data_IF_419811513364
#
_entry.id   IF_419811513364
#
_cell.length_a   1.000
_cell.length_b   1.000
_cell.length_c   1.000
_cell.angle_alpha   90.00
_cell.angle_beta   90.00
_cell.angle_gamma   90.00
#
_symmetry.space_group_name_H-M   'P 1'
#
loop_
_entity.id
_entity.type
_entity.pdbx_description
1 polymer ?
#
# COMPACT_ATOMS: atom_id res chain seq x y z
N UNK A 1 -8.03 -13.57 5.83
CA UNK A 1 -9.15 -14.17 5.29
C UNK A 1 -7.58 -14.42 4.16
N UNK A 2 -6.98 -15.59 3.44
CA UNK A 2 -6.03 -15.53 3.08
C UNK A 2 -6.63 -16.08 1.33
N UNK A 3 -6.25 -16.04 -0.08
CA UNK A 3 -6.41 -16.41 -1.09
C UNK A 3 -4.89 -16.52 -1.60
N UNK A 4 -4.69 -18.16 -2.33
CA UNK A 4 -4.18 -18.27 -3.22
C UNK A 4 -4.45 -18.42 -4.71
N UNK A 5 -3.73 -17.82 -5.76
CA UNK A 5 -3.45 -17.60 -7.13
C UNK A 5 -2.37 -18.46 -7.71
N UNK A 6 -2.69 -18.65 -8.87
CA UNK A 6 -1.54 -20.38 -9.19
C UNK A 6 -0.28 -19.35 -9.90
N UNK A 7 -0.78 -18.33 -10.26
CA UNK A 7 1.33 -17.24 -10.46
C UNK A 7 1.14 -16.22 -9.99
N UNK A 8 1.57 -15.44 -9.97
CA UNK A 8 1.65 -13.82 -10.25
C UNK A 8 1.02 -13.17 -10.99
N UNK A 9 0.84 -13.66 -12.57
CA UNK A 9 0.16 -12.77 -13.16
C UNK A 9 -1.40 -12.98 -12.58
N UNK A 10 -1.85 -14.21 -12.76
CA UNK A 10 -3.45 -14.75 -12.34
C UNK A 10 -3.42 -13.41 -11.19
N UNK A 11 -2.32 -13.40 -10.19
CA UNK A 11 -2.85 -13.10 -8.58
C UNK A 11 -2.93 -10.93 -9.07
N UNK A 12 -2.39 -10.63 -10.16
CA UNK A 12 -1.89 -9.71 -10.66
C UNK A 12 -3.64 -9.02 -10.78
N UNK A 13 -4.23 -9.85 -11.88
CA UNK A 13 -5.59 -9.60 -12.63
C UNK A 13 -6.41 -10.13 -11.52
N UNK A 14 -6.51 -10.59 -10.47
CA UNK A 14 -6.89 -11.13 -9.36
C UNK A 14 -7.27 -10.12 -8.03
N UNK A 15 -6.43 -9.30 -7.87
CA UNK A 15 -6.07 -8.03 -7.27
C UNK A 15 -6.97 -7.01 -7.69
N UNK A 16 -6.48 -6.75 -9.74
CA UNK A 16 -7.44 -5.92 -10.32
C UNK A 16 -8.67 -5.70 -10.48
N UNK A 17 -9.08 -7.17 -10.16
CA UNK A 17 -10.41 -7.21 -10.55
C UNK A 17 -11.24 -7.05 -8.96
N UNK A 18 -10.52 -7.34 -7.97
CA UNK A 18 -11.29 -6.87 -6.61
C UNK A 18 -10.70 -5.66 -6.20
N UNK A 19 -9.97 -4.83 -6.94
CA UNK A 19 -9.94 -3.66 -6.35
C UNK A 19 -10.87 -2.97 -7.44
N UNK A 20 -11.28 -3.31 -8.72
CA UNK A 20 -12.07 -2.42 -9.36
C UNK A 20 -13.75 -2.88 -8.55
N UNK A 21 -14.00 -4.02 -8.41
CA UNK A 21 -14.79 -4.09 -7.46
C UNK A 21 -15.58 -3.57 -6.27
N UNK A 22 -14.63 -3.54 -5.48
CA UNK A 22 -14.83 -2.65 -4.24
C UNK A 22 -14.91 -1.26 -4.40
N UNK A 23 -13.72 -0.67 -5.56
CA UNK A 23 -14.13 1.11 -5.88
C UNK A 23 -15.24 0.85 -6.06
N UNK A 24 -16.11 0.75 -6.95
CA UNK A 24 -16.96 0.81 -7.48
C UNK A 24 -18.09 0.63 -5.97
N UNK A 25 -18.10 -0.31 -5.04
CA UNK A 25 -19.24 -0.65 -4.30
C UNK A 25 -19.21 0.10 -2.97
N UNK A 26 -18.02 1.12 -3.09
CA UNK A 26 -17.35 2.08 -1.89
C UNK A 26 -17.96 3.22 -2.36
N UNK A 27 -18.15 3.54 -4.12
CA UNK A 27 -18.44 4.67 -4.55
C UNK A 27 -19.78 4.56 -4.88
N UNK A 28 -20.67 3.47 -4.75
CA UNK A 28 -21.85 3.72 -5.09
C UNK A 28 -22.68 4.06 -3.40
N UNK A 29 -22.08 3.33 -2.54
CA UNK A 29 -22.84 3.86 -1.31
C UNK A 29 -22.34 5.51 -0.51
N UNK A 30 -21.16 5.59 -1.24
CA UNK A 30 -20.43 6.61 -0.17
C UNK A 30 -19.91 8.53 -1.05
N UNK A 31 -20.24 8.05 -2.28
CA UNK A 31 -20.47 9.06 -3.37
C UNK A 31 -18.34 9.33 -3.60
N UNK A 32 -17.82 8.31 -3.17
CA UNK A 32 -16.29 8.45 -3.15
C UNK A 32 -15.59 7.30 -2.49
N UNK A 33 -14.26 7.15 -2.81
CA UNK A 33 -13.33 6.39 -2.22
C UNK A 33 -11.94 7.01 -2.15
N UNK A 34 -11.43 6.54 -0.73
CA UNK A 34 -10.07 6.34 -0.45
C UNK A 34 -8.80 5.41 -0.89
N UNK A 35 -7.88 5.02 -1.63
CA UNK A 35 -7.50 4.04 -1.86
C UNK A 35 -6.02 4.55 -1.52
N UNK A 36 -5.24 3.78 -1.03
CA UNK A 36 -3.65 3.74 -0.90
C UNK A 36 -3.01 3.04 -1.83
N UNK A 37 -2.20 3.18 -2.40
CA UNK A 37 -1.28 2.48 -3.50
C UNK A 37 0.18 2.28 -2.97
N UNK A 38 0.71 1.03 -3.15
CA UNK A 38 1.84 0.96 -2.76
C UNK A 38 2.63 0.84 -4.37
N UNK A 39 4.29 0.65 -4.22
CA UNK A 39 4.95 0.23 -5.35
C UNK A 39 5.18 -0.44 -5.13
N UNK A 40 6.32 -1.69 -5.52
CA UNK A 40 6.86 -3.24 -5.51
C UNK A 40 6.33 -3.61 -6.99
N UNK A 41 6.93 -4.71 -7.54
CA UNK A 41 6.63 -5.47 -8.90
C UNK A 41 4.90 -5.75 -8.72
N UNK A 42 4.92 -6.67 -7.70
CA UNK A 42 3.16 -7.11 -7.92
C UNK A 42 2.40 -6.12 -7.89
N UNK A 43 2.68 -4.92 -6.58
CA UNK A 43 1.30 -3.88 -6.97
C UNK A 43 1.44 -2.98 -8.05
N UNK A 44 2.60 -2.71 -8.86
CA UNK A 44 2.36 -2.34 -10.25
C UNK A 44 1.75 -3.14 -11.16
N UNK A 45 2.34 -4.51 -11.15
CA UNK A 45 1.45 -5.22 -11.75
C UNK A 45 -0.48 -4.85 -11.64
N UNK A 46 -0.48 -5.07 -10.78
CA UNK A 46 -2.04 -5.38 -10.30
C UNK A 46 -2.39 -4.16 -10.55
N UNK A 47 -1.91 -2.84 -10.55
CA UNK A 47 -2.52 -1.33 -11.51
C UNK A 47 -2.72 -1.29 -13.03
N UNK A 48 -1.09 -1.76 -13.61
CA UNK A 48 -1.50 -2.26 -14.68
C UNK A 48 -2.29 -3.49 -15.84
N UNK A 49 -2.50 -4.06 -14.67
CA UNK A 49 -4.08 -5.04 -14.90
C UNK A 49 -5.34 -4.32 -14.80
N UNK A 50 -5.31 -3.28 -13.69
CA UNK A 50 -6.27 -2.44 -13.44
C UNK A 50 -6.70 -1.79 -14.56
N UNK A 51 -5.46 -1.00 -15.06
CA UNK A 51 -5.56 -0.48 -16.57
C UNK A 51 -6.13 -1.31 -17.74
N UNK A 52 -6.04 -2.58 -18.07
CA UNK A 52 -5.92 -3.63 -18.70
C UNK A 52 -7.34 -3.99 -18.85
N UNK A 53 -8.07 -3.76 -18.10
CA UNK A 53 -9.48 -4.22 -17.47
C UNK A 53 -10.48 -3.31 -18.36
N UNK A 54 -11.20 -3.48 -18.77
CA UNK A 54 -12.60 -3.08 -19.27
C UNK A 54 -13.61 -3.15 -18.49
N UNK A 55 -13.56 -3.43 -17.38
CA UNK A 55 -14.50 -3.35 -16.19
C UNK A 55 -14.17 -1.77 -15.34
N UNK A 56 -12.79 -1.35 -15.76
CA UNK A 56 -11.60 0.26 -15.31
C UNK A 56 -12.64 1.37 -15.18
N UNK A 57 -13.65 1.47 -16.17
CA UNK A 57 -14.34 2.41 -16.57
C UNK A 57 -15.58 2.47 -15.61
N UNK A 58 -16.12 1.33 -14.92
CA UNK A 58 -16.94 0.88 -13.96
C UNK A 58 -16.70 1.92 -12.43
N UNK A 59 -15.25 2.67 -12.35
CA UNK A 59 -14.57 3.22 -11.04
C UNK A 59 -14.73 4.54 -11.81
N UNK A 60 -15.58 5.58 -10.75
CA UNK A 60 -15.43 7.04 -10.71
C UNK A 60 -14.19 7.62 -10.72
N UNK A 61 -13.52 7.52 -11.68
CA UNK A 61 -11.36 7.84 -11.39
C UNK A 61 -11.39 9.55 -10.61
N UNK A 62 -12.87 10.45 -10.78
CA UNK A 62 -12.84 11.79 -10.41
C UNK A 62 -13.06 12.02 -9.34
N UNK A 63 -13.66 10.58 -8.42
CA UNK A 63 -14.18 10.71 -7.10
C UNK A 63 -13.56 9.78 -6.25
N UNK A 64 -11.81 9.53 -6.62
CA UNK A 64 -10.94 8.58 -5.53
C UNK A 64 -10.10 9.15 -5.62
N UNK A 65 -10.03 9.18 -3.88
CA UNK A 65 -8.78 9.87 -3.52
C UNK A 65 -7.72 8.92 -3.24
N UNK A 66 -6.53 9.56 -3.84
CA UNK A 66 -5.43 8.68 -4.08
C UNK A 66 -4.35 8.96 -3.04
N UNK A 67 -3.81 7.86 -2.57
CA UNK A 67 -2.56 7.90 -1.03
C UNK A 67 -1.54 7.13 -1.42
N UNK A 68 -0.51 7.42 -1.41
CA UNK A 68 0.55 5.92 -0.90
C UNK A 68 1.13 5.10 0.43
N UNK A 69 1.20 4.44 0.61
CA UNK A 69 1.74 3.54 1.45
C UNK A 69 2.95 3.97 2.57
N UNK A 70 4.00 4.17 1.34
CA UNK A 70 5.51 4.80 1.27
C UNK A 70 5.52 5.32 -0.01
N UNK A 71 7.03 6.04 -0.40
CA UNK A 71 7.44 6.63 -1.39
C UNK A 71 9.36 6.35 -0.87
N UNK A 72 9.87 6.23 -2.55
CA UNK A 72 11.36 7.03 -2.47
C UNK A 72 11.51 7.82 -2.25
N UNK A 73 12.26 8.73 -1.67
CA UNK A 73 12.28 9.87 -1.03
C UNK A 73 13.82 10.96 -2.40
N UNK A 74 13.05 10.50 -4.07
CA UNK A 74 14.01 10.67 -5.13
C UNK A 74 13.52 12.21 -5.63
N UNK A 75 14.02 12.09 -6.75
CA UNK A 75 13.57 13.17 -7.54
C UNK A 75 12.70 12.96 -8.26
N UNK A 76 11.76 14.36 -8.42
CA UNK A 76 10.76 13.69 -9.31
C UNK A 76 10.91 13.31 -10.83
N UNK A 77 9.75 12.40 -11.39
CA UNK A 77 10.16 11.26 -12.29
C UNK A 77 11.36 10.46 -12.23
N UNK A 78 11.90 10.03 -11.15
CA UNK A 78 13.10 8.93 -10.88
C UNK A 78 11.86 7.29 -11.03
N UNK A 79 12.75 6.61 -12.07
CA UNK A 79 11.70 5.27 -12.27
C UNK A 79 11.82 4.49 -10.72
N UNK A 80 12.42 4.84 -9.56
CA UNK A 80 12.56 4.05 -8.21
C UNK A 80 11.37 4.26 -7.45
N UNK A 81 10.46 5.48 -8.02
CA UNK A 81 9.63 6.24 -7.25
C UNK A 81 8.27 5.19 -7.28
N UNK A 82 7.41 5.15 -6.62
CA UNK A 82 6.13 4.77 -6.58
C UNK A 82 5.74 5.58 -7.57
N UNK A 83 5.09 6.94 -7.02
CA UNK A 83 4.40 7.70 -7.77
C UNK A 83 5.00 7.22 -9.03
N UNK A 84 6.11 7.29 -9.43
CA UNK A 84 6.26 7.33 -11.31
C UNK A 84 5.99 5.95 -11.88
N UNK A 85 5.93 5.24 -10.93
CA UNK A 85 5.69 3.88 -11.65
C UNK A 85 4.14 3.61 -11.74
N UNK A 86 3.33 4.34 -10.50
CA UNK A 86 1.83 3.99 -10.85
C UNK A 86 1.01 4.93 -11.77
N UNK A 87 2.15 6.09 -12.22
CA UNK A 87 1.38 7.27 -13.15
C UNK A 87 1.74 6.17 -14.55
N UNK A 88 2.62 5.70 -14.68
CA UNK A 88 3.20 4.49 -16.00
C UNK A 88 1.73 3.52 -16.53
N UNK A 89 1.89 2.96 -15.13
CA UNK A 89 1.16 1.55 -15.05
C UNK A 89 -0.29 1.97 -15.22
N UNK A 90 -1.15 3.04 -14.57
CA UNK A 90 -2.28 3.14 -14.49
C UNK A 90 -2.80 4.99 -14.58
N UNK A 91 -1.97 5.46 -13.15
CA UNK A 91 -2.94 6.71 -13.09
C UNK A 91 -2.75 7.55 -14.40
N UNK A 92 -2.21 7.91 -15.22
CA UNK A 92 -1.67 8.71 -16.47
C UNK A 92 -2.95 8.23 -17.55
N UNK A 93 -3.19 7.25 -17.37
CA UNK A 93 -4.55 6.28 -18.68
C UNK A 93 -5.57 6.64 -17.86
N UNK A 94 -5.70 6.81 -17.19
CA UNK A 94 -7.88 7.14 -16.36
C UNK A 94 -7.74 8.91 -15.90
N UNK A 95 -9.11 9.21 -15.72
CA UNK A 95 -9.57 10.50 -15.95
C UNK A 95 -9.46 10.89 -13.92
N UNK A 96 -8.13 11.24 -14.03
CA UNK A 96 -7.97 11.34 -12.41
C UNK A 96 -8.62 13.17 -11.93
N UNK A 97 -9.06 13.44 -10.87
CA UNK A 97 -9.33 15.00 -10.62
C UNK A 97 -7.55 15.17 -10.03
N UNK A 98 -6.90 16.03 -9.95
CA UNK A 98 -5.66 16.22 -9.84
C UNK A 98 -5.61 16.63 -8.20
N UNK A 99 -6.72 17.10 -7.61
CA UNK A 99 -6.63 17.82 -6.11
C UNK A 99 -7.14 16.41 -4.97
N UNK A 100 -7.04 14.87 -5.52
CA UNK A 100 -7.50 14.19 -5.30
C UNK A 100 -6.53 13.46 -5.06
N UNK A 101 -5.14 13.85 -5.78
CA UNK A 101 -3.99 12.97 -6.25
C UNK A 101 -3.08 13.35 -4.93
N UNK A 102 -2.92 12.65 -4.18
CA UNK A 102 -1.83 12.88 -2.71
C UNK A 102 -0.68 12.16 -2.68
N UNK A 103 0.59 12.43 -4.00
CA UNK A 103 2.00 11.92 -3.94
C UNK A 103 2.74 12.06 -2.51
N UNK A 104 3.52 11.87 -1.75
CA UNK A 104 4.44 12.00 -1.16
C UNK A 104 5.39 12.90 -1.52
N UNK A 105 6.16 13.64 -0.66
CA UNK A 105 7.03 14.82 -1.09
C UNK A 105 8.30 14.14 -1.81
N UNK A 106 8.94 14.97 -2.55
CA UNK A 106 10.03 14.41 -3.28
C UNK A 106 11.27 15.48 -2.93
N UNK A 107 12.49 14.57 -3.11
CA UNK A 107 13.72 15.14 -3.38
C UNK A 107 14.04 15.99 -4.49
N UNK A 108 14.69 16.95 -3.93
CA UNK A 108 15.16 18.09 -4.79
C UNK A 108 13.82 19.39 -4.89
N UNK A 109 13.32 19.09 -4.37
CA UNK A 109 12.18 19.91 -3.78
C UNK A 109 12.28 21.51 -2.62
N UNK A 110 13.82 21.08 -1.96
CA UNK A 110 14.07 22.06 -1.08
C UNK A 110 13.62 22.03 -0.06
N UNK A 111 12.79 20.98 0.45
CA UNK A 111 12.60 19.83 1.43
C UNK A 111 13.47 19.07 1.93
N UNK A 112 13.13 18.77 3.41
CA UNK A 112 13.74 17.44 4.06
C UNK A 112 12.66 16.16 3.97
N UNK A 113 13.28 14.68 4.10
CA UNK A 113 12.20 13.96 4.13
C UNK A 113 11.29 13.97 5.13
N UNK A 114 11.81 14.67 6.60
CA UNK A 114 10.86 15.01 7.74
C UNK A 114 9.74 15.86 7.08
N UNK A 115 10.41 17.12 6.88
CA UNK A 115 9.43 18.05 6.25
C UNK A 115 8.46 17.44 5.41
N UNK A 116 8.77 16.64 4.53
CA UNK A 116 8.28 16.29 3.47
C UNK A 116 6.80 14.99 4.09
N UNK A 117 7.35 14.36 5.03
CA UNK A 117 6.59 13.37 6.33
C UNK A 117 5.28 14.22 7.00
N UNK A 118 5.91 15.13 7.41
CA UNK A 118 4.87 16.65 7.88
C UNK A 118 3.64 16.59 6.72
N UNK A 119 3.96 17.47 5.78
CA UNK A 119 3.62 18.00 5.06
C UNK A 119 2.39 16.68 4.72
N UNK A 120 2.79 15.83 4.21
CA UNK A 120 1.46 14.53 4.12
C UNK A 120 1.04 14.26 5.30
N UNK A 121 1.39 14.27 6.44
CA UNK A 121 0.43 14.04 7.68
C UNK A 121 -0.48 14.97 7.44
N UNK A 122 -0.08 16.46 7.28
CA UNK A 122 -1.04 17.43 7.58
C UNK A 122 -1.81 17.24 6.20
N UNK A 123 -2.11 16.94 5.23
CA UNK A 123 -2.98 16.51 4.26
C UNK A 123 -3.61 15.34 4.73
N UNK A 124 -3.22 14.49 5.30
CA UNK A 124 -4.19 13.29 6.01
C UNK A 124 -4.73 13.80 6.85
N UNK A 125 -4.21 14.82 7.89
CA UNK A 125 -5.49 15.80 8.85
C UNK A 125 -6.35 16.91 7.93
N UNK A 126 -6.20 16.79 6.97
CA UNK A 126 -7.68 17.90 6.37
C UNK A 126 -8.28 16.84 5.45
N UNK A 127 -7.84 16.13 4.87
CA UNK A 127 -9.15 15.03 4.72
C UNK A 127 -9.81 13.54 5.85
N UNK A 128 -9.24 14.24 6.92
CA UNK A 128 -9.58 13.21 7.90
C UNK A 128 -10.96 14.19 8.89
N UNK A 129 -11.72 12.62 9.66
CA UNK A 129 -12.48 13.59 10.69
C UNK A 129 -11.70 14.07 11.57
N UNK A 130 -12.09 15.16 12.63
CA UNK A 130 -11.57 15.91 13.30
C UNK A 130 -10.80 14.65 14.30
N UNK A 131 -11.44 13.92 14.75
CA UNK A 131 -11.43 12.90 16.01
C UNK A 131 -10.30 11.76 15.14
N UNK A 132 -10.06 12.06 13.72
CA UNK A 132 -9.46 10.46 12.74
C UNK A 132 -7.76 11.14 12.66
N UNK A 133 -6.89 10.36 12.63
CA UNK A 133 -5.41 10.32 12.58
C UNK A 133 -5.22 10.47 10.91
N UNK A 134 -5.77 10.19 10.58
CA UNK A 134 -5.90 9.62 8.91
C UNK A 134 -7.70 9.69 8.05
N UNK A 135 -7.58 9.79 7.15
CA UNK A 135 -8.94 9.83 6.13
C UNK A 135 -9.05 8.07 6.15
N UNK A 136 -10.63 8.03 6.61
CA UNK A 136 -10.76 6.62 6.37
C UNK A 136 -10.74 5.88 5.26
N UNK A 137 -9.33 5.22 5.23
CA UNK A 137 -9.10 4.48 4.08
C UNK A 137 -10.03 3.26 3.53
N UNK A 138 -10.47 3.06 2.36
CA UNK A 138 -11.28 2.06 1.97
C UNK A 138 -10.36 0.68 2.02
N UNK A 139 -9.56 1.06 0.72
CA UNK A 139 -8.36 -0.19 0.95
C UNK A 139 -6.87 0.55 0.99
N UNK A 140 -6.14 -0.17 1.52
CA UNK A 140 -4.99 -0.13 1.82
C UNK A 140 -3.95 -1.07 1.01
N UNK A 141 -3.35 -1.11 -0.01
CA UNK A 141 -2.70 -1.80 -0.51
C UNK A 141 -0.69 -1.80 -0.20
N UNK A 142 -0.74 -3.30 0.24
CA UNK A 142 1.27 -3.41 0.67
C UNK A 142 1.48 -4.20 -0.42
N UNK A 143 2.49 -3.91 -0.75
CA UNK A 143 3.87 -5.41 -0.74
C UNK A 143 4.20 -5.98 0.24
N UNK A 144 4.53 -7.50 0.00
CA UNK A 144 5.11 -7.55 1.55
C UNK A 144 6.58 -7.99 1.14
N UNK A 145 7.51 -7.48 1.50
CA UNK A 145 8.84 -7.83 1.80
C UNK A 145 9.56 -9.50 1.97
N UNK A 146 10.15 -10.26 1.36
CA UNK A 146 10.78 -11.19 2.02
C UNK A 146 11.46 -11.39 3.67
N UNK A 147 11.82 -9.74 3.61
CA UNK A 147 12.14 -9.73 5.48
C UNK A 147 11.24 -8.96 6.17
N UNK A 148 9.37 -9.55 5.51
CA UNK A 148 8.36 -9.14 6.00
C UNK A 148 8.21 -7.61 6.29
N UNK A 149 9.15 -6.60 5.84
CA UNK A 149 8.54 -5.52 6.07
C UNK A 149 7.33 -5.03 5.15
N UNK A 150 6.65 -4.12 5.42
CA UNK A 150 5.65 -3.25 4.42
C UNK A 150 5.45 -2.03 4.76
N UNK A 151 5.38 -0.92 3.56
CA UNK A 151 5.21 0.12 3.51
C UNK A 151 7.32 0.35 3.47
N UNK A 152 7.39 1.10 4.37
CA UNK A 152 9.12 0.90 4.53
C UNK A 152 9.24 1.14 6.00
N UNK A 153 8.56 0.31 6.51
CA UNK A 153 8.62 -0.16 8.13
C UNK A 153 9.51 -1.59 7.84
N UNK A 154 10.96 -1.73 8.50
CA UNK A 154 11.16 -2.92 8.14
C UNK A 154 11.59 -3.28 9.99
N UNK A 155 12.04 -4.51 9.93
CA UNK A 155 11.96 -5.56 10.90
C UNK A 155 13.38 -4.67 11.58
N UNK A 156 13.22 -4.53 13.19
CA UNK A 156 14.04 -4.08 13.83
C UNK A 156 14.88 -2.33 13.45
N UNK A 157 14.30 -1.86 12.70
CA UNK A 157 13.87 -0.32 11.91
C UNK A 157 13.24 0.75 13.18
N UNK A 158 13.99 2.19 13.67
CA UNK A 158 13.34 2.52 14.64
C UNK A 158 11.97 3.15 14.36
N UNK A 159 11.87 3.60 12.87
CA UNK A 159 10.50 3.89 12.37
C UNK A 159 9.09 2.58 12.77
N UNK A 160 9.34 1.28 13.46
CA UNK A 160 8.56 0.55 13.45
C UNK A 160 8.19 0.84 15.17
N UNK A 161 8.75 1.90 15.69
CA UNK A 161 7.75 1.66 17.05
C UNK A 161 7.39 3.17 16.68
N UNK A 162 7.07 3.85 15.95
CA UNK A 162 6.47 5.23 15.87
C UNK A 162 4.74 4.83 16.30
N UNK A 163 4.01 4.92 17.07
CA UNK A 163 2.87 5.09 17.85
C UNK A 163 1.89 6.22 17.58
N UNK A 164 2.38 7.31 17.21
CA UNK A 164 1.81 8.51 17.30
C UNK A 164 1.21 9.41 16.08
N UNK A 165 2.48 9.66 15.61
CA UNK A 165 2.54 10.08 13.91
C UNK A 165 2.07 9.00 13.01
N UNK A 166 1.26 9.38 11.91
CA UNK A 166 0.76 8.52 10.80
C UNK A 166 2.00 8.55 10.25
N UNK A 167 3.03 9.34 9.72
CA UNK A 167 3.71 9.50 8.60
C UNK A 167 5.12 9.71 9.30
N UNK A 168 6.54 9.13 8.80
CA UNK A 168 7.34 9.53 9.02
C UNK A 168 8.28 9.08 8.37
N UNK A 169 9.69 10.12 8.22
CA UNK A 169 10.83 10.04 6.93
C UNK A 169 11.40 8.89 8.24
N UNK A 170 11.81 8.06 6.96
CA UNK A 170 12.72 6.65 6.69
C UNK A 170 14.35 6.74 6.80
N UNK A 171 15.23 6.84 7.28
CA UNK A 171 16.77 7.15 6.99
C UNK A 171 17.32 5.61 6.73
N UNK A 172 18.47 5.40 6.59
CA UNK A 172 19.07 4.02 6.45
C UNK A 172 18.41 2.77 6.29
N UNK A 173 17.14 2.61 5.17
CA UNK A 173 16.39 1.71 4.88
C UNK A 173 17.61 0.82 4.57
N UNK A 174 17.15 -0.53 5.55
CA UNK A 174 18.22 -1.58 4.43
C UNK A 174 17.97 -2.25 3.21
N UNK A 175 17.44 -1.56 2.43
CA UNK A 175 17.21 -1.76 1.09
C UNK A 175 17.50 -0.45 0.42
N UNK A 176 17.69 -0.25 -0.69
CA UNK A 176 18.16 0.95 -1.88
C UNK A 176 16.72 1.46 -1.95
N UNK A 177 16.92 2.41 -2.16
CA UNK A 177 17.47 3.75 -1.24
C UNK A 177 17.16 3.95 -0.46
N UNK A 178 18.22 4.60 0.64
CA UNK A 178 18.00 4.73 2.19
C UNK A 178 17.22 5.51 2.74
N UNK A 179 16.67 6.42 1.50
CA UNK A 179 15.55 7.51 2.21
C UNK A 179 14.30 7.55 1.62
N UNK A 180 13.63 7.23 2.73
CA UNK A 180 12.07 6.78 2.18
C UNK A 180 10.88 8.04 3.17
N UNK A 181 9.75 8.25 2.65
CA UNK A 181 8.86 8.36 3.57
C UNK A 181 7.98 7.25 3.57
N UNK A 182 7.16 6.91 4.79
CA UNK A 182 6.73 5.76 5.00
C UNK A 182 5.05 6.39 6.32
N UNK A 183 4.09 5.57 5.42
CA UNK A 183 2.84 5.52 6.36
C UNK A 183 3.31 4.52 8.05
N UNK A 184 2.75 4.54 9.33
CA UNK A 184 3.10 4.20 10.25
C UNK A 184 2.42 3.02 10.54
N UNK A 185 1.98 2.19 11.85
CA UNK A 185 0.96 1.46 11.99
C UNK A 185 -0.05 1.90 12.81
N UNK A 186 -0.21 3.19 13.06
CA UNK A 186 -1.24 4.10 13.40
C UNK A 186 -2.31 4.29 11.68
N UNK A 187 -1.46 4.76 11.25
CA UNK A 187 -1.78 5.45 9.83
C UNK A 187 -2.97 3.57 9.32
N UNK A 188 -1.81 2.82 8.88
CA UNK A 188 -1.82 1.63 8.18
C UNK A 188 -3.11 0.80 9.07
N UNK A 189 -3.19 0.84 10.24
CA UNK A 189 -4.48 -0.14 11.04
C UNK A 189 -5.74 0.56 11.11
N UNK A 190 -5.47 2.33 10.56
CA UNK A 190 -6.69 2.69 10.61
C UNK A 190 -7.91 2.65 9.17
N UNK A 191 -7.03 1.89 8.07
CA UNK A 191 -7.67 1.58 6.88
C UNK A 191 -8.74 0.74 7.44
N UNK A 192 -9.77 0.21 6.79
CA UNK A 192 -11.00 -0.35 6.56
C UNK A 192 -10.49 -2.07 6.27
N UNK A 193 -10.14 -1.93 5.13
CA UNK A 193 -8.95 -2.83 4.67
C UNK A 193 -7.74 -2.88 4.05
N UNK A 194 -6.91 -3.99 4.82
CA UNK A 194 -5.67 -4.01 4.49
C UNK A 194 -5.55 -4.99 2.99
N UNK A 195 -4.92 -4.98 2.25
CA UNK A 195 -4.49 -5.84 1.22
C UNK A 195 -3.20 -6.11 1.14
N UNK A 196 -2.44 -7.66 1.92
CA UNK A 196 -1.20 -7.92 1.63
C UNK A 196 -1.07 -8.69 0.29
N UNK A 197 -0.43 -7.92 -0.95
CA UNK A 197 -0.40 -8.54 -1.83
C UNK A 197 1.39 -9.75 -2.13
N UNK A 198 1.55 -10.83 -2.26
CA UNK A 198 2.83 -11.44 -2.56
C UNK A 198 2.58 -12.18 -3.55
N UNK A 199 4.05 -12.26 -4.23
CA UNK A 199 3.86 -13.33 -5.21
C UNK A 199 5.62 -13.90 -5.15
N UNK A 200 5.93 -15.32 -5.38
CA UNK A 200 7.05 -15.71 -5.19
C UNK A 200 7.68 -16.54 -4.08
N UNK A 201 8.60 -17.40 -4.53
CA UNK A 201 8.84 -18.34 -3.19
C UNK A 201 9.50 -17.85 -2.41
N UNK A 202 10.47 -16.27 -2.58
CA UNK A 202 10.59 -15.99 -1.36
C UNK A 202 10.29 -14.99 -0.92
N UNK A 203 8.69 -15.22 -0.79
CA UNK A 203 7.57 -14.64 0.24
C UNK A 203 7.64 -15.44 0.86
N UNK A 204 7.47 -16.58 0.99
CA UNK A 204 6.99 -17.83 1.57
C UNK A 204 7.30 -17.83 2.93
N UNK A 205 8.82 -17.50 3.69
CA UNK A 205 9.07 -17.02 4.82
C UNK A 205 7.95 -16.19 5.72
N UNK A 206 8.34 -14.99 4.78
CA UNK A 206 7.40 -13.60 5.31
C UNK A 206 5.97 -14.04 5.35
N UNK A 207 5.71 -14.51 4.54
CA UNK A 207 4.09 -15.25 4.98
C UNK A 207 4.05 -15.47 5.95
N UNK A 208 4.59 -16.74 6.12
CA UNK A 208 4.84 -17.82 7.21
C UNK A 208 4.58 -16.69 8.65
N UNK A 209 5.99 -15.72 8.67
CA UNK A 209 6.37 -15.21 9.76
C UNK A 209 4.75 -13.95 9.97
N UNK A 210 4.59 -13.50 8.67
CA UNK A 210 3.19 -12.35 9.19
C UNK A 210 2.08 -13.06 9.87
N UNK A 211 1.76 -14.37 9.53
CA UNK A 211 0.73 -15.15 10.06
C UNK A 211 1.12 -15.31 11.81
N UNK A 212 2.01 -15.97 11.98
CA UNK A 212 2.73 -16.41 13.00
C UNK A 212 3.42 -15.64 14.20
N UNK A 213 4.30 -14.52 13.94
CA UNK A 213 4.93 -14.07 14.67
C UNK A 213 4.02 -12.64 15.14
N UNK A 214 4.67 -11.62 15.69
CA UNK A 214 4.27 -10.48 16.53
C UNK A 214 4.91 -9.38 15.45
N UNK A 215 4.33 -8.42 15.31
CA UNK A 215 4.61 -6.94 14.34
C UNK A 215 5.73 -6.32 14.77
N UNK A 216 6.88 -6.54 16.34
CA UNK A 216 8.08 -6.27 16.24
C UNK A 216 9.10 -7.17 15.26
N UNK A 217 8.57 -8.22 15.41
CA UNK A 217 9.53 -9.56 14.26
C UNK A 217 9.43 -9.41 12.76
N UNK A 218 8.08 -9.27 12.67
CA UNK A 218 7.05 -8.99 11.58
C UNK A 218 6.31 -7.98 11.00
N UNK A 219 6.90 -7.24 10.35
CA UNK A 219 6.01 -6.05 10.46
C UNK A 219 4.97 -6.32 9.80
N UNK A 220 4.63 -6.81 8.60
CA UNK A 220 3.47 -7.30 7.81
C UNK A 220 2.63 -8.39 8.78
N UNK A 221 2.68 -8.45 10.24
CA UNK A 221 2.17 -9.10 11.20
C UNK A 221 1.04 -7.91 11.65
N UNK A 222 1.53 -6.44 11.61
CA UNK A 222 0.97 -5.46 12.43
C UNK A 222 0.50 -4.97 11.39
N UNK A 223 0.56 -5.09 10.19
CA UNK A 223 -0.46 -4.49 8.87
C UNK A 223 -1.81 -5.14 8.85
N UNK A 224 -2.76 -4.68 9.73
CA UNK A 224 -4.40 -5.14 10.52
C UNK A 224 -5.37 -4.44 9.85
N UNK A 225 -6.40 -4.54 8.48
CA UNK A 225 -7.47 -3.34 8.87
C UNK A 225 -8.47 -3.34 9.52
N UNK A 226 -9.31 -2.61 9.83
CA UNK A 226 -10.25 -2.71 11.16
C UNK A 226 -11.22 -3.56 10.68
N UNK A 227 -11.70 -3.60 9.20
CA UNK A 227 -12.96 -4.51 8.96
C UNK A 227 -12.78 -5.66 8.40
N UNK A 228 -11.64 -5.80 7.66
CA UNK A 228 -10.81 -6.57 6.95
C UNK A 228 -9.16 -6.63 6.75
N UNK A 229 -8.49 -7.85 6.96
CA UNK A 229 -7.04 -7.96 6.31
C UNK A 229 -7.15 -8.76 5.32
N UNK A 230 -6.75 -8.95 4.11
CA UNK A 230 -6.31 -10.13 3.02
C UNK A 230 -5.01 -10.41 3.02
N UNK A 231 -4.77 -11.78 2.62
CA UNK A 231 -3.48 -11.82 2.04
C UNK A 231 -4.05 -12.24 0.83
N UNK A 232 -3.16 -11.87 -0.29
CA UNK A 232 -3.36 -12.28 -1.81
C UNK A 232 -2.39 -12.66 -2.18
N UNK A 233 -2.06 -13.88 -2.48
CA UNK A 233 -0.97 -14.66 -2.35
C UNK A 233 -0.72 -15.92 -3.92
N UNK A 234 0.13 -16.02 -3.93
CA UNK A 234 0.63 -16.59 -5.51
C UNK A 234 0.93 -17.74 -4.77
N UNK A 235 1.08 -19.29 -5.14
CA UNK A 235 1.04 -20.55 -5.04
C UNK A 235 2.43 -20.81 -4.22
N UNK A 236 3.51 -19.88 -4.80
CA UNK A 236 5.09 -20.21 -4.54
C UNK A 236 5.05 -19.19 -3.45
N UNK A 237 4.04 -17.92 -3.12
CA UNK A 237 4.24 -17.41 -1.56
C UNK A 237 3.44 -18.23 -0.56
N UNK A 238 2.33 -19.20 -0.93
CA UNK A 238 1.67 -19.80 -0.13
C UNK A 238 2.34 -20.74 0.47
N UNK A 239 3.68 -21.28 0.14
CA UNK A 239 3.69 -22.69 0.29
C UNK A 239 4.34 -22.76 1.94
N UNK A 240 3.79 -22.24 2.87
CA UNK A 240 4.71 -22.02 4.43
C UNK A 240 3.70 -21.33 4.95
N UNK A 241 2.42 -21.59 4.81
CA UNK A 241 0.78 -20.93 5.37
C UNK A 241 1.40 -22.36 6.46
N UNK A 242 0.79 -22.17 7.93
CA UNK A 242 0.63 -22.64 8.90
C UNK A 242 -0.49 -23.84 8.71
N UNK A 243 -0.53 -24.76 9.13
CA UNK A 243 -1.62 -25.87 8.96
C UNK A 243 -2.81 -25.31 9.64
N UNK A 244 -4.01 -25.27 9.72
CA UNK A 244 -5.43 -25.06 10.17
C UNK A 244 -5.87 -23.68 9.96
N UNK A 245 -4.70 -22.55 8.99
CA UNK A 245 -4.72 -21.11 8.88
C UNK A 245 -5.76 -21.71 7.21
N UNK A 246 -7.27 -21.52 7.27
CA UNK A 246 -8.01 -21.59 6.29
C UNK A 246 -8.10 -20.44 5.10
N UNK A 247 -7.52 -20.64 4.05
CA UNK A 247 -7.78 -19.57 2.45
C UNK A 247 -8.95 -19.15 2.68
#
# INVERSE_FOLDING_TARGET
MILVHDNAEILAQAVAARLITRLVDVQAARGSAHLVLTGGTLGIAALAAVAASPARDAVDWRALDLWWGDERFLPAGDPDRNETQAREALLDQVGLTPSRVHPMGRAGAGQTAEEAADAYAAELAKAASPEDLVPSFDILLLGLGPDTHVASLFPGHPALHEEERPVVAVHDSPKPPPTRISLTFPAIQAAREVWLVAAGAEKADAVHLALTAGHLQAPAAGARGRERTLFLLDRAAATRIPPGTSP
#
